data_IF_408655012821
#
_entry.id   IF_408655012821
#
_cell.length_a   1.000
_cell.length_b   1.000
_cell.length_c   1.000
_cell.angle_alpha   90.00
_cell.angle_beta   90.00
_cell.angle_gamma   90.00
#
_symmetry.space_group_name_H-M   'P 1'
#
loop_
_entity.id
_entity.type
_entity.pdbx_description
1 polymer ?
#
# COMPACT_ATOMS: atom_id res chain seq x y z
N UNK A 1 -12.83 10.09 32.32
CA UNK A 1 -11.74 10.61 32.50
C UNK A 1 -11.16 11.81 30.78
N UNK A 2 -10.93 12.58 31.11
CA UNK A 2 -11.57 13.25 29.89
C UNK A 2 -10.55 13.48 28.89
N UNK A 3 -10.53 13.31 27.36
CA UNK A 3 -9.46 13.27 26.67
C UNK A 3 -9.33 14.94 26.29
N UNK A 4 -8.19 14.96 25.56
CA UNK A 4 -7.49 16.63 25.18
C UNK A 4 -6.83 16.50 23.59
N UNK A 5 -6.93 17.43 22.97
CA UNK A 5 -6.52 17.43 21.63
C UNK A 5 -4.43 17.95 22.16
N UNK A 6 -3.62 16.61 21.86
CA UNK A 6 -2.69 16.72 22.14
C UNK A 6 -1.44 17.50 20.73
N UNK A 7 -2.09 16.92 19.71
CA UNK A 7 -1.38 17.56 18.66
C UNK A 7 -2.46 17.25 17.17
N UNK A 8 -2.21 18.01 16.59
CA UNK A 8 -2.90 18.15 15.02
C UNK A 8 -2.33 17.75 14.09
N UNK A 9 -0.94 16.98 14.73
CA UNK A 9 -0.30 16.27 13.21
C UNK A 9 0.85 15.68 13.95
N UNK A 10 1.14 14.28 13.76
CA UNK A 10 1.95 13.83 14.12
C UNK A 10 3.23 13.99 13.47
N UNK A 11 3.58 14.64 12.20
CA UNK A 11 4.84 14.78 11.93
C UNK A 11 5.66 15.82 12.93
N UNK A 12 4.93 16.80 13.72
CA UNK A 12 5.74 17.56 15.04
C UNK A 12 5.69 16.58 16.41
N UNK A 13 5.52 15.31 16.13
CA UNK A 13 5.67 14.21 17.20
C UNK A 13 7.18 13.85 17.33
N UNK A 14 7.45 13.55 15.67
CA UNK A 14 8.64 13.03 15.46
C UNK A 14 10.01 13.65 15.48
N UNK A 15 9.50 14.75 15.54
CA UNK A 15 10.56 15.99 16.17
C UNK A 15 11.38 16.15 17.48
N UNK A 16 11.93 14.62 17.74
CA UNK A 16 13.45 15.17 18.51
C UNK A 16 14.53 13.37 18.21
N UNK A 17 13.89 12.80 17.23
CA UNK A 17 14.79 11.70 16.71
C UNK A 17 15.73 12.56 15.44
N UNK A 18 17.46 13.09 15.45
CA UNK A 18 18.04 13.17 15.11
C UNK A 18 17.48 12.26 13.08
N UNK A 19 17.81 12.86 12.26
CA UNK A 19 18.22 11.98 11.38
C UNK A 19 19.24 10.98 11.69
N UNK A 20 18.37 9.71 12.08
CA UNK A 20 19.30 8.39 12.17
C UNK A 20 18.52 7.96 10.82
N UNK A 21 19.82 8.26 9.63
CA UNK A 21 19.99 6.78 8.91
C UNK A 21 20.36 5.77 9.32
N UNK A 22 19.46 4.97 10.08
CA UNK A 22 19.71 3.36 10.76
C UNK A 22 18.65 2.81 10.98
N UNK A 23 18.24 1.54 10.17
CA UNK A 23 17.21 0.95 10.83
C UNK A 23 16.32 0.58 9.62
N UNK A 24 16.64 -1.04 9.46
CA UNK A 24 16.13 -1.62 8.39
C UNK A 24 14.83 -2.03 8.69
N UNK A 25 13.81 -1.76 7.91
CA UNK A 25 12.56 -2.19 8.68
C UNK A 25 12.77 -3.46 9.12
N UNK A 26 11.98 -3.71 9.94
CA UNK A 26 11.82 -4.87 10.78
C UNK A 26 11.23 -5.94 9.98
N UNK A 27 11.46 -7.33 9.57
CA UNK A 27 11.71 -7.87 8.55
C UNK A 27 12.27 -8.22 7.31
N UNK A 28 13.31 -8.35 7.80
CA UNK A 28 14.80 -8.97 7.41
C UNK A 28 14.24 -10.65 7.30
N UNK A 29 13.28 -10.60 5.56
CA UNK A 29 12.73 -11.86 5.36
C UNK A 29 13.84 -12.95 5.88
N UNK A 30 13.33 -13.95 6.63
CA UNK A 30 14.67 -15.22 7.20
C UNK A 30 14.55 -15.63 5.72
N UNK A 31 16.18 -15.91 5.28
CA UNK A 31 16.65 -16.62 4.36
C UNK A 31 17.31 -16.26 3.09
N UNK A 32 18.03 -14.57 3.58
CA UNK A 32 18.47 -14.28 2.13
C UNK A 32 20.14 -14.30 2.38
N UNK A 33 20.64 -14.61 1.27
CA UNK A 33 20.09 -15.49 0.10
C UNK A 33 20.34 -16.79 0.00
N UNK A 34 20.12 -17.38 1.09
CA UNK A 34 20.96 -18.63 1.27
C UNK A 34 19.37 -19.30 0.47
N UNK A 35 18.00 -18.59 0.54
CA UNK A 35 16.90 -19.72 -0.04
C UNK A 35 16.29 -19.59 -2.03
N UNK A 36 17.05 -19.04 -2.19
CA UNK A 36 16.69 -18.90 -3.92
C UNK A 36 16.05 -20.10 -4.34
N UNK A 37 15.18 -20.04 -4.84
CA UNK A 37 14.82 -21.75 -5.98
C UNK A 37 14.14 -20.67 -7.17
N UNK A 38 14.62 -20.66 -8.32
CA UNK A 38 13.92 -20.70 -9.91
C UNK A 38 13.00 -21.13 -10.17
N UNK A 39 11.86 -21.27 -10.72
CA UNK A 39 10.98 -21.47 -11.15
C UNK A 39 10.55 -21.66 -12.57
N UNK A 40 11.91 -20.82 -13.62
CA UNK A 40 11.45 -20.76 -14.62
C UNK A 40 13.35 -21.14 -14.62
N UNK A 41 13.74 -22.30 -16.14
CA UNK A 41 15.01 -21.99 -16.48
C UNK A 41 14.95 -21.92 -18.05
N UNK A 42 15.81 -22.06 -19.00
CA UNK A 42 17.46 -21.01 -18.10
C UNK A 42 16.99 -19.57 -17.54
N UNK A 43 18.07 -19.15 -17.17
CA UNK A 43 17.94 -17.75 -16.30
C UNK A 43 18.19 -16.67 -17.03
N UNK A 44 17.60 -16.36 -18.43
CA UNK A 44 17.85 -15.48 -19.33
C UNK A 44 16.56 -14.79 -19.13
N UNK A 45 16.62 -13.37 -20.25
CA UNK A 45 15.69 -12.37 -20.37
C UNK A 45 14.58 -12.95 -20.79
N UNK A 46 13.12 -12.75 -20.28
CA UNK A 46 11.75 -13.66 -20.65
C UNK A 46 11.17 -12.35 -22.02
N UNK A 47 10.63 -12.66 -22.87
CA UNK A 47 9.75 -11.86 -23.56
C UNK A 47 8.40 -12.75 -23.89
N UNK A 48 7.14 -12.37 -23.89
CA UNK A 48 6.06 -12.63 -24.62
C UNK A 48 5.58 -11.70 -25.20
N UNK A 49 4.90 -12.31 -26.21
CA UNK A 49 3.64 -11.76 -27.17
C UNK A 49 2.68 -10.48 -26.42
N UNK A 50 2.64 -9.39 -26.47
CA UNK A 50 1.19 -9.22 -26.08
C UNK A 50 -0.57 -9.66 -26.05
N UNK A 51 -0.57 -10.41 -25.12
CA UNK A 51 -2.06 -10.54 -24.91
C UNK A 51 -3.42 -9.74 -24.50
N UNK A 52 -4.32 -10.15 -24.90
CA UNK A 52 -5.91 -9.13 -24.00
C UNK A 52 -5.62 -9.55 -22.79
N UNK A 53 -5.96 -7.89 -22.17
CA UNK A 53 -6.29 -8.48 -20.64
C UNK A 53 -7.05 -8.90 -20.37
N UNK A 54 -7.01 -9.67 -19.35
CA UNK A 54 -8.99 -10.40 -18.66
C UNK A 54 -9.47 -9.00 -18.00
N UNK A 55 -11.13 -9.61 -18.43
CA UNK A 55 -12.20 -8.78 -18.34
C UNK A 55 -12.98 -9.39 -16.78
N UNK A 56 -13.38 -8.91 -15.80
CA UNK A 56 -13.12 -7.66 -15.44
C UNK A 56 -11.57 -7.37 -15.00
N UNK A 57 -10.69 -6.37 -15.06
CA UNK A 57 -9.44 -5.76 -14.29
C UNK A 57 -9.29 -5.02 -13.28
N UNK A 58 -9.34 -5.42 -11.98
CA UNK A 58 -9.44 -4.86 -11.16
C UNK A 58 -8.16 -4.33 -10.05
N UNK A 59 -8.16 -3.32 -10.10
CA UNK A 59 -7.30 -2.53 -9.09
C UNK A 59 -7.83 -2.00 -7.80
N UNK A 60 -6.96 -2.48 -7.04
CA UNK A 60 -7.69 -1.98 -5.55
C UNK A 60 -6.25 -1.32 -4.47
N UNK A 61 -7.06 -0.11 -4.39
CA UNK A 61 -6.11 0.64 -3.44
C UNK A 61 -6.35 1.12 -2.23
N UNK A 62 -5.63 1.89 -1.37
CA UNK A 62 -6.07 2.58 0.21
C UNK A 62 -5.12 3.52 0.85
N UNK A 63 -5.87 4.75 1.28
CA UNK A 63 -5.20 5.89 1.56
C UNK A 63 -5.80 5.88 3.00
N UNK A 64 -3.95 6.50 3.82
CA UNK A 64 -4.85 6.85 5.49
C UNK A 64 -4.08 8.36 5.36
N UNK A 65 -4.63 8.79 6.82
CA UNK A 65 -4.16 10.31 7.26
C UNK A 65 -4.60 10.13 8.27
N UNK A 66 -3.12 10.56 9.47
CA UNK A 66 -3.53 11.28 10.95
C UNK A 66 -4.47 12.29 10.88
N UNK A 67 -5.22 12.51 11.48
CA UNK A 67 -5.61 13.67 11.67
C UNK A 67 -5.37 14.59 13.04
N UNK A 68 -5.39 13.93 14.70
CA UNK A 68 -4.91 14.49 15.46
C UNK A 68 -4.79 13.24 16.39
N UNK A 69 -3.44 13.71 17.39
CA UNK A 69 -3.58 12.73 18.51
C UNK A 69 -3.95 13.52 19.94
N UNK A 70 -4.54 12.53 20.73
CA UNK A 70 -5.75 12.98 22.08
C UNK A 70 -4.89 12.08 23.32
N UNK A 71 -5.14 13.01 24.27
CA UNK A 71 -4.36 12.16 25.25
C UNK A 71 -5.41 12.56 26.48
N UNK A 72 -5.20 11.02 27.42
CA UNK A 72 -6.24 11.41 28.58
C UNK A 72 -5.44 11.65 29.87
N UNK A 73 -4.03 11.90 29.91
CA UNK A 73 -3.00 12.06 30.87
C UNK A 73 -2.12 10.78 30.76
N UNK A 74 -3.02 9.45 30.62
CA UNK A 74 -2.17 8.31 30.64
C UNK A 74 -2.07 7.30 29.62
N UNK A 75 -3.14 7.83 28.79
CA UNK A 75 -2.72 6.74 27.30
C UNK A 75 -3.28 8.17 26.38
N UNK A 76 -2.60 7.72 24.89
CA UNK A 76 -2.61 8.23 24.04
C UNK A 76 -4.06 7.68 22.87
N UNK A 77 -4.39 8.00 22.20
CA UNK A 77 -5.19 7.88 21.21
C UNK A 77 -4.98 8.62 19.48
N UNK A 78 -5.13 7.95 18.58
CA UNK A 78 -4.91 8.69 16.96
C UNK A 78 -5.76 8.56 16.49
N UNK A 79 -6.83 9.88 16.37
CA UNK A 79 -7.85 10.20 15.46
C UNK A 79 -6.95 10.22 13.77
N UNK A 80 -7.74 9.18 13.07
CA UNK A 80 -7.30 8.73 11.51
C UNK A 80 -8.54 8.80 10.32
N UNK A 81 -8.17 9.11 9.11
CA UNK A 81 -9.34 8.78 8.03
C UNK A 81 -8.54 7.65 7.78
N UNK A 82 -9.38 6.89 7.36
CA UNK A 82 -8.72 5.20 6.02
C UNK A 82 -10.21 5.26 5.34
N UNK A 83 -9.23 5.15 3.85
CA UNK A 83 -9.79 5.10 2.54
C UNK A 83 -9.62 3.94 1.78
N UNK A 84 -10.24 3.20 0.80
CA UNK A 84 -10.03 2.50 -0.01
C UNK A 84 -11.53 2.20 -0.87
N UNK A 85 -10.59 1.78 -2.38
CA UNK A 85 -11.96 2.16 -3.03
C UNK A 85 -10.93 0.68 -4.27
N UNK A 86 -11.76 0.51 -5.43
CA UNK A 86 -11.85 -0.32 -6.35
C UNK A 86 -11.89 0.55 -7.94
N UNK A 87 -10.98 0.16 -9.24
CA UNK A 87 -11.39 1.09 -10.09
C UNK A 87 -11.36 0.11 -11.30
N UNK A 88 -11.80 -0.59 -12.16
CA UNK A 88 -12.56 -1.33 -13.31
C UNK A 88 -12.27 -1.07 -14.15
N UNK A 89 -11.03 -1.99 -15.24
CA UNK A 89 -11.37 -2.11 -16.43
C UNK A 89 -12.52 -3.12 -17.08
N UNK A 90 -13.43 -2.26 -18.10
CA UNK A 90 -13.93 -3.58 -18.38
C UNK A 90 -14.39 -2.89 -20.12
N UNK A 91 -14.32 -3.50 -21.20
CA UNK A 91 -15.12 -3.22 -22.38
C UNK A 91 -14.33 -1.60 -23.02
N UNK A 92 -13.02 -1.91 -22.66
CA UNK A 92 -12.18 -0.37 -22.80
C UNK A 92 -12.35 0.57 -22.16
N UNK A 93 -12.59 0.70 -20.87
CA UNK A 93 -13.27 1.53 -20.17
C UNK A 93 -12.39 1.40 -18.91
N UNK A 94 -11.95 2.49 -17.82
CA UNK A 94 -11.38 2.36 -16.75
C UNK A 94 -12.86 3.22 -15.98
N UNK A 95 -13.56 2.44 -14.67
CA UNK A 95 -14.64 2.89 -14.27
C UNK A 95 -14.14 2.96 -12.58
N UNK A 96 -14.68 4.12 -11.49
CA UNK A 96 -14.82 3.30 -10.50
C UNK A 96 -15.92 3.08 -10.24
N UNK A 97 -15.12 2.35 -9.05
CA UNK A 97 -16.42 1.25 -8.06
C UNK A 97 -16.78 1.74 -7.06
N UNK A 98 -16.87 1.41 -5.62
CA UNK A 98 -17.65 1.87 -4.68
C UNK A 98 -15.89 2.05 -4.04
N UNK A 99 -16.16 3.39 -3.40
CA UNK A 99 -14.92 3.80 -2.32
C UNK A 99 -15.66 3.92 -1.43
N UNK A 100 -15.04 3.82 0.30
CA UNK A 100 -15.52 3.64 1.22
C UNK A 100 -14.54 4.75 2.15
N UNK A 101 -14.63 5.61 2.89
CA UNK A 101 -13.89 6.54 3.47
C UNK A 101 -14.85 6.10 5.09
N UNK A 102 -13.80 6.09 6.27
CA UNK A 102 -14.13 5.94 7.60
C UNK A 102 -13.24 6.35 8.48
N UNK A 103 -13.69 7.22 9.44
CA UNK A 103 -13.32 7.68 10.20
C UNK A 103 -12.77 7.06 11.57
N UNK A 104 -11.44 6.92 11.96
CA UNK A 104 -11.37 5.67 13.30
C UNK A 104 -10.20 6.55 14.26
N UNK A 105 -10.71 6.29 15.64
CA UNK A 105 -9.73 6.24 16.83
C UNK A 105 -8.79 5.07 17.43
N UNK A 106 -8.17 5.38 16.87
CA UNK A 106 -7.26 3.92 17.24
C UNK A 106 -6.98 4.35 18.90
N UNK A 107 -7.10 3.33 19.60
CA UNK A 107 -6.93 3.29 21.02
C UNK A 107 -8.36 4.10 21.78
N UNK A 108 -8.89 4.14 20.99
CA UNK A 108 -10.33 4.57 21.27
C UNK A 108 -11.83 3.22 21.65
N UNK A 109 -11.98 3.11 22.82
CA UNK A 109 -12.97 2.27 23.01
C UNK A 109 -14.62 2.76 22.93
N UNK A 110 -14.73 3.83 22.89
CA UNK A 110 -16.13 4.65 22.30
C UNK A 110 -15.96 5.13 21.15
N UNK A 111 -16.97 5.72 20.73
CA UNK A 111 -16.90 6.37 19.23
C UNK A 111 -17.23 7.74 19.86
N UNK A 112 -15.95 8.82 19.18
CA UNK A 112 -15.90 9.98 19.32
C UNK A 112 -16.51 10.71 18.49
N UNK A 113 -17.39 11.51 19.09
CA UNK A 113 -18.20 12.98 18.18
C UNK A 113 -17.59 13.94 18.41
N UNK A 114 -16.91 14.58 17.09
CA UNK A 114 -16.29 16.31 17.17
C UNK A 114 -16.54 16.79 16.34
N UNK A 115 -18.32 17.91 16.59
CA UNK A 115 -18.91 18.12 15.95
C UNK A 115 -19.63 17.70 14.53
N UNK A 116 -19.25 17.67 13.36
CA UNK A 116 -19.76 16.94 12.44
C UNK A 116 -19.21 15.50 12.19
N UNK A 117 -17.73 15.38 12.48
CA UNK A 117 -16.70 14.28 12.68
C UNK A 117 -17.10 13.15 13.39
N UNK A 118 -17.46 11.80 13.35
CA UNK A 118 -17.52 11.01 14.03
C UNK A 118 -16.48 9.64 13.87
N UNK A 119 -15.95 9.57 14.92
CA UNK A 119 -14.68 8.35 14.79
C UNK A 119 -15.02 7.31 15.71
N UNK A 120 -14.95 6.03 14.66
CA UNK A 120 -15.07 4.89 15.02
C UNK A 120 -13.92 4.29 16.28
N UNK A 121 -14.33 3.26 17.25
CA UNK A 121 -13.26 3.26 17.79
C UNK A 121 -12.77 2.01 17.56
N UNK A 122 -10.88 2.03 17.99
CA UNK A 122 -10.71 1.12 17.15
C UNK A 122 -9.26 1.07 18.73
N UNK A 123 -9.88 0.10 19.29
CA UNK A 123 -9.16 -0.26 20.49
C UNK A 123 -7.77 -1.08 20.40
N UNK A 124 -6.46 -0.86 20.33
CA UNK A 124 -5.23 -1.78 21.04
C UNK A 124 -5.37 -3.27 20.85
N UNK A 125 -4.65 -3.65 20.46
CA UNK A 125 -4.65 -5.18 20.86
C UNK A 125 -3.19 -5.62 21.78
N UNK A 126 -3.43 -5.41 23.14
CA UNK A 126 -2.92 -5.25 24.47
C UNK A 126 -2.19 -4.26 24.48
N UNK A 127 -1.35 -4.02 25.51
CA UNK A 127 -0.64 -3.07 26.16
C UNK A 127 0.29 -2.39 24.95
N UNK A 128 0.20 -1.15 24.46
CA UNK A 128 2.05 -1.26 23.35
C UNK A 128 3.03 -1.11 24.62
N UNK A 129 4.20 -1.65 24.15
CA UNK A 129 5.62 -1.46 24.92
C UNK A 129 5.72 0.19 25.22
N UNK A 130 6.10 0.71 26.76
CA UNK A 130 6.79 2.23 26.95
C UNK A 130 7.96 2.85 25.70
N UNK A 131 7.71 3.13 25.23
CA UNK A 131 8.08 3.82 24.12
C UNK A 131 7.68 3.47 22.53
N UNK A 132 6.64 3.07 22.49
CA UNK A 132 6.30 2.48 20.96
C UNK A 132 4.83 2.77 20.62
N UNK A 133 4.30 3.89 21.99
CA UNK A 133 2.88 3.92 21.83
C UNK A 133 2.54 4.53 20.11
N UNK A 134 2.86 5.55 19.67
CA UNK A 134 2.65 6.30 18.83
C UNK A 134 3.18 5.15 17.22
N UNK A 135 4.10 4.43 17.42
CA UNK A 135 4.22 3.58 16.27
C UNK A 135 3.18 2.46 16.67
N UNK A 136 2.55 1.81 17.43
CA UNK A 136 0.97 0.80 17.92
C UNK A 136 -0.07 1.86 17.39
N UNK A 137 -0.33 2.71 17.30
CA UNK A 137 -1.55 3.72 17.11
C UNK A 137 -1.16 3.93 15.03
N UNK A 138 0.13 4.31 14.85
CA UNK A 138 -0.14 4.62 13.47
C UNK A 138 -0.12 2.46 12.74
N UNK A 139 0.40 1.95 13.17
CA UNK A 139 0.46 0.41 12.91
C UNK A 139 -1.22 0.06 12.66
N UNK A 140 -2.28 0.55 13.96
CA UNK A 140 -3.69 0.45 14.00
C UNK A 140 -4.85 1.15 13.31
N UNK A 141 -4.20 2.58 12.42
CA UNK A 141 -4.55 3.03 11.29
C UNK A 141 -4.53 1.96 10.16
N UNK A 142 -2.81 1.91 10.14
CA UNK A 142 -2.46 0.93 8.92
C UNK A 142 -3.63 -0.41 8.73
N UNK A 143 -3.72 -0.74 10.04
CA UNK A 143 -4.67 -1.94 10.15
C UNK A 143 -5.82 -1.45 9.54
N UNK A 144 -6.52 -0.80 9.96
CA UNK A 144 -7.81 -0.35 9.60
C UNK A 144 -7.98 0.19 8.36
N UNK A 145 -6.71 0.47 7.44
CA UNK A 145 -7.08 0.47 6.02
C UNK A 145 -6.96 -0.63 5.57
N UNK A 146 -6.32 -1.24 6.27
CA UNK A 146 -5.84 -2.71 5.18
C UNK A 146 -7.02 -3.88 5.08
N UNK A 147 -7.97 -3.53 5.93
CA UNK A 147 -8.94 -4.03 6.38
C UNK A 147 -10.21 -4.23 5.33
N UNK A 148 -10.01 -2.47 5.19
CA UNK A 148 -11.22 -2.04 4.42
C UNK A 148 -10.79 -2.29 3.18
N UNK A 149 -9.49 -2.50 2.95
CA UNK A 149 -9.27 -3.09 1.19
C UNK A 149 -9.39 -4.59 0.80
N UNK A 150 -9.64 -5.25 1.93
CA UNK A 150 -9.80 -6.99 1.85
C UNK A 150 -10.84 -6.66 1.84
N UNK A 151 -11.86 -6.07 2.39
CA UNK A 151 -13.33 -6.23 2.35
C UNK A 151 -13.68 -5.93 0.91
N UNK A 152 -12.84 -4.78 0.42
CA UNK A 152 -13.70 -4.52 -0.86
C UNK A 152 -13.37 -6.22 -1.70
N UNK A 153 -11.77 -6.16 -1.57
CA UNK A 153 -11.08 -6.77 -2.74
C UNK A 153 -11.89 -8.34 -2.35
N UNK A 154 -12.27 -9.00 -1.36
CA UNK A 154 -12.97 -9.89 -1.31
C UNK A 154 -14.48 -10.08 -1.85
N UNK A 155 -15.08 -8.54 -2.23
CA UNK A 155 -16.70 -8.62 -2.55
C UNK A 155 -16.66 -8.63 -4.61
N UNK A 156 -15.22 -8.85 -4.74
CA UNK A 156 -14.97 -8.74 -6.61
C UNK A 156 -14.90 -9.95 -6.88
N UNK A 157 -15.19 -10.23 -7.74
CA UNK A 157 -15.70 -11.88 -8.08
C UNK A 157 -15.38 -11.55 -9.87
N UNK A 158 -14.52 -13.08 -9.90
CA UNK A 158 -13.99 -13.27 -11.30
C UNK A 158 -12.57 -11.98 -11.88
N UNK A 159 -12.53 -12.60 -12.95
CA UNK A 159 -10.94 -11.28 -13.43
C UNK A 159 -9.73 -11.28 -12.76
N UNK A 160 -8.94 -10.35 -13.00
CA UNK A 160 -7.50 -10.56 -12.66
C UNK A 160 -7.85 -8.64 -11.87
N UNK A 161 -7.32 -9.11 -10.50
CA UNK A 161 -6.81 -8.32 -9.32
C UNK A 161 -4.93 -8.11 -9.52
N UNK A 162 -5.21 -6.49 -9.67
CA UNK A 162 -3.76 -5.99 -9.37
C UNK A 162 -4.19 -4.73 -8.28
N UNK A 163 -2.72 -4.93 -7.59
CA UNK A 163 -2.54 -4.65 -6.25
C UNK A 163 -0.92 -3.81 -5.93
N UNK A 164 -1.10 -2.63 -5.66
CA UNK A 164 0.26 -1.74 -5.21
C UNK A 164 0.83 -2.23 -4.03
N UNK A 165 2.10 -2.63 -4.00
CA UNK A 165 2.80 -3.48 -3.29
C UNK A 165 2.56 -4.87 -3.18
N UNK A 166 3.21 -5.71 -2.21
CA UNK A 166 2.92 -7.16 -2.09
C UNK A 166 1.64 -7.16 -2.13
N UNK A 167 1.44 -9.08 -2.94
CA UNK A 167 0.51 -9.32 -2.27
C UNK A 167 -0.08 -10.13 -1.12
N UNK A 168 -1.50 -9.25 -0.62
CA UNK A 168 -1.58 -9.20 0.83
C UNK A 168 -3.36 -9.59 1.04
N UNK A 169 -4.05 -9.01 -0.54
CA UNK A 169 -5.16 -9.01 -0.45
C UNK A 169 -5.71 -11.04 -0.49
N UNK A 170 -6.16 -10.90 0.22
CA UNK A 170 -7.16 -12.40 -0.08
C UNK A 170 -8.37 -12.23 -0.61
N UNK A 171 -8.66 -12.96 -1.99
CA UNK A 171 -9.89 -13.33 -2.73
C UNK A 171 -9.98 -14.62 -3.54
N UNK A 172 -10.94 -14.92 -4.03
CA UNK A 172 -10.87 -15.83 -4.98
C UNK A 172 -10.77 -15.25 -6.12
N UNK A 173 -9.65 -15.90 -6.90
CA UNK A 173 -9.25 -15.81 -8.39
C UNK A 173 -7.63 -15.43 -8.42
N UNK A 174 -7.32 -14.90 -9.20
CA UNK A 174 -6.19 -14.24 -9.76
C UNK A 174 -5.47 -12.78 -9.37
N UNK A 175 -4.21 -12.95 -8.47
CA UNK A 175 -3.78 -11.87 -8.10
C UNK A 175 -2.33 -10.96 -8.39
N UNK A 176 -1.95 -10.13 -9.00
CA UNK A 176 -0.73 -9.61 -8.83
C UNK A 176 -0.55 -7.88 -8.14
N UNK A 177 0.58 -8.59 -7.39
CA UNK A 177 1.36 -7.45 -6.92
C UNK A 177 2.39 -6.90 -7.17
N UNK A 178 2.33 -5.68 -7.64
CA UNK A 178 3.54 -5.06 -8.16
C UNK A 178 3.99 -4.17 -7.05
N UNK A 179 5.88 -4.17 -6.94
CA UNK A 179 6.74 -3.50 -5.96
C UNK A 179 7.22 -2.83 -6.61
N UNK A 180 7.51 -1.32 -6.27
CA UNK A 180 8.76 -0.27 -6.63
C UNK A 180 9.58 -0.51 -6.39
N UNK A 181 9.75 -0.61 -5.21
CA UNK A 181 10.93 -1.01 -4.15
C UNK A 181 11.76 -2.09 -3.83
N UNK A 182 12.89 -2.03 -4.23
CA UNK A 182 14.06 -3.18 -4.09
C UNK A 182 14.53 -3.40 -2.88
N UNK A 183 14.34 -2.98 -1.94
CA UNK A 183 15.30 -2.92 -0.84
C UNK A 183 15.40 -4.82 0.09
N UNK A 184 14.68 -5.05 -0.34
CA UNK A 184 15.49 -6.87 -0.28
C UNK A 184 15.80 -7.90 -1.68
N UNK A 185 17.16 -7.71 -1.53
CA UNK A 185 17.83 -8.59 -2.58
C UNK A 185 17.16 -9.79 -2.73
N UNK A 186 16.14 -10.00 -3.53
CA UNK A 186 15.97 -11.79 -4.01
C UNK A 186 16.57 -12.66 -4.98
N UNK A 187 17.39 -11.82 -5.39
CA UNK A 187 18.83 -12.68 -6.32
C UNK A 187 19.58 -12.68 -5.74
N UNK A 188 20.24 -14.06 -5.88
CA UNK A 188 21.90 -14.10 -5.95
C UNK A 188 22.82 -13.30 -6.95
N UNK A 189 24.00 -13.28 -6.51
CA UNK A 189 24.82 -12.16 -7.36
C UNK A 189 25.22 -12.21 -8.76
N UNK A 190 25.03 -13.58 -8.88
CA UNK A 190 24.78 -14.09 -10.72
C UNK A 190 23.75 -14.20 -11.24
N UNK A 191 22.97 -14.11 -10.63
CA UNK A 191 21.51 -14.08 -11.23
C UNK A 191 20.92 -12.00 -11.07
N UNK A 192 21.20 -11.19 -10.17
CA UNK A 192 21.20 -9.75 -9.99
C UNK A 192 21.70 -9.61 -11.28
N UNK A 193 22.39 -9.92 -11.88
CA UNK A 193 23.78 -9.42 -12.88
C UNK A 193 22.48 -8.48 -13.88
N UNK A 194 21.20 -10.13 -14.33
CA UNK A 194 19.99 -9.88 -14.93
C UNK A 194 19.07 -8.55 -15.14
N UNK A 195 19.07 -8.05 -13.86
CA UNK A 195 18.23 -6.89 -13.68
C UNK A 195 18.85 -5.80 -14.76
N UNK A 196 20.19 -5.88 -14.33
CA UNK A 196 21.26 -4.90 -15.15
C UNK A 196 21.15 -4.33 -17.03
N UNK A 197 20.88 -5.90 -17.51
CA UNK A 197 21.01 -5.83 -18.40
C UNK A 197 19.05 -5.75 -18.90
N UNK A 198 18.09 -6.36 -18.38
CA UNK A 198 17.15 -6.30 -19.15
C UNK A 198 16.48 -5.17 -19.42
N UNK A 199 16.15 -5.37 -20.72
CA UNK A 199 15.51 -4.20 -21.45
C UNK A 199 14.13 -3.64 -21.11
N UNK A 200 13.52 -2.71 -21.70
CA UNK A 200 12.11 -2.13 -21.78
C UNK A 200 11.25 -3.40 -22.55
N UNK A 201 10.11 -3.70 -21.65
CA UNK A 201 9.30 -5.03 -22.19
C UNK A 201 10.05 -6.49 -22.17
N UNK A 202 10.82 -6.72 -20.82
CA UNK A 202 11.25 -8.01 -20.64
C UNK A 202 11.24 -8.15 -18.95
N UNK A 203 11.37 -9.39 -18.91
CA UNK A 203 11.20 -9.99 -17.32
C UNK A 203 12.32 -10.75 -17.47
N UNK A 204 12.82 -11.14 -15.87
CA UNK A 204 13.52 -12.36 -15.59
C UNK A 204 12.80 -13.33 -15.67
N UNK A 205 13.22 -14.60 -15.38
CA UNK A 205 12.38 -15.95 -15.17
C UNK A 205 11.81 -15.87 -13.59
N UNK A 206 11.06 -16.73 -13.24
CA UNK A 206 10.17 -16.39 -12.11
C UNK A 206 11.04 -16.94 -11.43
N UNK A 207 11.05 -16.97 -9.80
CA UNK A 207 11.42 -17.25 -8.46
C UNK A 207 10.54 -17.28 -7.46
N UNK A 208 10.79 -17.96 -6.57
CA UNK A 208 9.66 -18.45 -5.53
C UNK A 208 10.16 -17.60 -4.49
N UNK A 209 9.54 -16.89 -3.77
CA UNK A 209 8.81 -16.36 -2.13
C UNK A 209 8.73 -16.76 -1.16
N UNK A 210 8.83 -16.63 -0.22
CA UNK A 210 8.08 -17.59 0.88
C UNK A 210 7.82 -15.76 1.65
N UNK A 211 6.44 -15.43 1.97
CA UNK A 211 6.38 -14.95 3.13
C UNK A 211 5.40 -15.34 4.17
N UNK A 212 5.17 -14.94 5.24
CA UNK A 212 4.23 -15.04 6.23
C UNK A 212 3.22 -16.02 5.92
N UNK A 213 4.33 -17.36 5.29
CA UNK A 213 3.43 -18.67 5.30
C UNK A 213 3.05 -18.75 3.55
N UNK A 214 2.98 -17.82 3.04
CA UNK A 214 2.61 -17.56 1.61
C UNK A 214 3.74 -18.16 0.64
N UNK A 215 3.67 -19.27 -0.13
CA UNK A 215 4.64 -19.11 -1.31
C UNK A 215 3.87 -18.04 -2.64
N UNK A 216 4.61 -17.43 -2.89
CA UNK A 216 4.57 -16.72 -4.47
C UNK A 216 5.58 -17.07 -5.28
N UNK A 217 5.35 -16.55 -6.79
CA UNK A 217 6.16 -16.78 -7.91
C UNK A 217 6.16 -15.41 -7.86
N UNK A 218 7.66 -15.04 -7.75
CA UNK A 218 8.22 -13.30 -8.28
C UNK A 218 9.29 -13.74 -9.40
N UNK A 219 9.24 -12.34 -10.30
CA UNK A 219 9.87 -11.69 -11.53
C UNK A 219 10.00 -10.18 -11.27
N UNK A 220 11.51 -10.03 -12.16
CA UNK A 220 11.05 -8.52 -12.45
C UNK A 220 10.54 -8.24 -13.84
N UNK A 221 10.57 -6.97 -14.22
CA UNK A 221 10.14 -6.80 -15.35
C UNK A 221 10.57 -5.13 -15.63
N UNK A 222 11.08 -4.95 -16.71
CA UNK A 222 11.52 -3.23 -16.71
C UNK A 222 9.96 -2.44 -17.98
N UNK A 223 10.13 -1.40 -16.88
CA UNK A 223 8.91 -0.70 -17.92
C UNK A 223 9.59 0.25 -18.40
N UNK A 224 8.98 0.31 -19.77
CA UNK A 224 9.61 1.72 -20.73
C UNK A 224 9.51 3.39 -19.88
N UNK A 225 10.70 3.80 -20.40
CA UNK A 225 10.77 4.66 -19.63
C UNK A 225 11.31 6.35 -20.51
N UNK A 226 10.89 7.09 -20.79
CA UNK A 226 10.92 8.25 -21.89
C UNK A 226 10.85 9.73 -21.29
N UNK A 227 12.14 10.80 -21.34
CA UNK A 227 12.76 10.83 -22.17
C UNK A 227 13.91 9.35 -22.01
N UNK A 228 14.66 8.38 -22.98
CA UNK A 228 15.65 7.90 -23.44
C UNK A 228 16.63 9.27 -22.44
N UNK A 229 17.83 8.86 -21.75
CA UNK A 229 18.90 9.13 -20.68
C UNK A 229 19.47 8.28 -19.65
N UNK A 230 20.97 8.70 -19.04
CA UNK A 230 20.82 8.35 -18.19
C UNK A 230 20.35 8.30 -16.95
N UNK A 231 20.18 7.24 -16.44
CA UNK A 231 19.67 6.70 -15.18
C UNK A 231 20.28 6.13 -14.22
N UNK A 232 19.61 6.14 -12.62
CA UNK A 232 19.83 4.99 -11.94
C UNK A 232 19.87 3.48 -12.17
N UNK A 233 20.45 2.40 -12.21
CA UNK A 233 19.93 1.29 -12.89
C UNK A 233 19.18 0.21 -12.52
N UNK A 234 18.42 1.24 -11.16
CA UNK A 234 17.38 0.82 -10.73
C UNK A 234 15.90 1.45 -11.54
N UNK A 235 16.14 2.48 -12.34
CA UNK A 235 14.91 2.92 -12.43
C UNK A 235 13.96 2.34 -13.60
N UNK A 236 12.56 2.26 -13.38
CA UNK A 236 11.97 1.26 -14.46
C UNK A 236 12.03 -0.09 -13.81
N UNK A 237 12.88 -0.66 -12.99
CA UNK A 237 12.84 -1.79 -13.01
C UNK A 237 11.28 -2.63 -11.57
N UNK A 238 10.45 -2.95 -12.14
CA UNK A 238 9.18 -3.32 -11.26
C UNK A 238 8.87 -5.00 -10.70
N UNK A 239 9.18 -5.23 -9.43
CA UNK A 239 9.07 -6.29 -9.19
C UNK A 239 7.60 -6.98 -9.39
N UNK A 240 7.55 -8.25 -10.07
CA UNK A 240 5.81 -8.27 -9.90
C UNK A 240 5.60 -9.98 -9.76
N UNK A 241 4.68 -10.37 -8.35
CA UNK A 241 4.56 -11.23 -7.29
C UNK A 241 3.31 -11.75 -7.93
N UNK A 242 2.89 -12.97 -7.76
CA UNK A 242 1.83 -13.73 -7.90
C UNK A 242 1.27 -15.09 -6.68
N UNK A 243 0.17 -15.12 -5.93
CA UNK A 243 0.20 -16.27 -5.23
C UNK A 243 0.82 -17.64 -6.27
N UNK A 244 1.41 -19.05 -5.71
CA UNK A 244 2.20 -19.91 -6.44
C UNK A 244 0.45 -20.91 -6.72
N UNK A 245 -0.48 -20.46 -7.09
CA UNK A 245 -1.46 -21.54 -7.75
C UNK A 245 -2.13 -20.72 -8.38
N UNK A 246 -3.03 -21.49 -9.60
CA UNK A 246 -3.21 -21.69 -10.94
C UNK A 246 -2.37 -21.30 -11.93
N UNK A 247 -2.58 -20.62 -13.30
CA UNK A 247 -1.41 -20.43 -14.41
C UNK A 247 -0.95 -18.82 -13.73
N UNK A 248 0.42 -18.99 -12.89
CA UNK A 248 1.55 -17.98 -12.72
C UNK A 248 2.04 -17.83 -14.06
N UNK A 249 2.17 -18.72 -15.03
CA UNK A 249 3.12 -18.67 -16.33
C UNK A 249 2.38 -17.52 -17.26
N UNK A 250 1.31 -17.59 -17.26
CA UNK A 250 0.32 -17.04 -18.09
C UNK A 250 0.03 -15.46 -17.28
N UNK A 251 0.10 -15.15 -15.61
CA UNK A 251 0.36 -14.11 -15.70
C UNK A 251 1.56 -13.31 -15.89
N UNK A 252 2.68 -13.65 -15.57
CA UNK A 252 4.13 -13.16 -15.82
C UNK A 252 3.85 -13.02 -17.36
N UNK A 253 3.89 -13.53 -18.30
CA UNK A 253 3.67 -12.85 -19.62
C UNK A 253 2.46 -12.01 -19.94
N UNK A 254 1.48 -12.02 -19.15
CA UNK A 254 0.60 -10.96 -19.04
C UNK A 254 0.93 -9.59 -18.74
N UNK A 255 1.90 -9.98 -17.41
CA UNK A 255 2.58 -8.94 -16.47
C UNK A 255 3.06 -7.50 -17.58
N UNK A 256 4.34 -8.77 -19.28
CA UNK A 256 4.64 -7.74 -19.95
C UNK A 256 4.22 -6.94 -20.82
N UNK A 257 2.25 -7.05 -20.95
CA UNK A 257 1.66 -6.48 -21.71
C UNK A 257 0.75 -5.26 -21.09
N UNK A 258 0.73 -5.72 -19.50
CA UNK A 258 0.12 -4.55 -18.74
C UNK A 258 0.59 -3.78 -18.21
N UNK A 259 1.83 -3.93 -17.41
CA UNK A 259 2.31 -2.95 -16.65
C UNK A 259 2.66 -1.60 -17.62
N UNK A 260 3.45 -2.27 -18.69
CA UNK A 260 3.92 -0.82 -19.64
C UNK A 260 2.75 0.03 -20.16
N UNK A 261 1.72 -0.26 -20.69
CA UNK A 261 0.58 -0.12 -21.07
C UNK A 261 -0.08 0.99 -19.95
N UNK A 262 -0.05 0.73 -18.68
CA UNK A 262 -0.23 1.16 -17.65
C UNK A 262 0.43 2.76 -16.73
N UNK A 263 1.71 2.09 -17.04
CA UNK A 263 2.90 2.90 -16.49
C UNK A 263 2.47 4.25 -16.87
N UNK A 264 2.99 5.53 -15.86
CA UNK A 264 2.84 6.86 -16.22
C UNK A 264 3.98 7.45 -16.95
N UNK A 265 3.67 8.51 -17.12
CA UNK A 265 4.67 9.20 -17.86
C UNK A 265 5.01 10.35 -17.03
N UNK A 266 7.06 10.58 -17.00
CA UNK A 266 6.95 11.72 -16.04
C UNK A 266 6.34 13.03 -16.27
N UNK A 267 6.04 13.45 -17.22
CA UNK A 267 4.92 14.61 -17.84
C UNK A 267 4.15 14.17 -17.01
N UNK A 268 3.04 13.78 -16.83
CA UNK A 268 2.18 13.75 -16.09
C UNK A 268 2.22 13.43 -14.25
N UNK A 269 3.47 12.22 -13.96
CA UNK A 269 3.92 11.90 -13.14
C UNK A 269 5.11 11.88 -12.57
N UNK A 270 5.67 12.99 -11.61
CA UNK A 270 6.84 12.97 -11.10
C UNK A 270 7.43 11.65 -10.73
N UNK A 271 6.40 10.60 -10.26
CA UNK A 271 7.12 9.52 -9.63
C UNK A 271 6.74 8.09 -11.02
N UNK A 272 6.92 8.45 -12.04
CA UNK A 272 6.91 7.84 -13.40
C UNK A 272 8.26 7.09 -13.43
N UNK A 273 7.66 6.21 -14.12
CA UNK A 273 6.70 4.79 -14.64
C UNK A 273 6.65 3.94 -13.88
N UNK A 274 6.88 4.05 -12.53
CA UNK A 274 6.21 3.22 -11.15
C UNK A 274 5.01 3.09 -10.73
N UNK A 275 4.33 4.31 -10.55
CA UNK A 275 2.97 4.43 -10.58
C UNK A 275 2.02 3.94 -12.31
N UNK A 276 1.49 3.06 -11.25
CA UNK A 276 0.20 3.15 -12.17
C UNK A 276 -0.65 4.08 -12.83
N UNK A 277 -0.86 4.48 -13.60
CA UNK A 277 -2.31 5.64 -14.29
C UNK A 277 -3.90 5.34 -13.26
N UNK A 278 -4.30 3.84 -13.16
CA UNK A 278 -5.34 3.55 -12.00
C UNK A 278 -5.51 4.01 -11.00
N UNK A 279 -4.26 3.54 -10.84
CA UNK A 279 -4.11 3.41 -9.15
C UNK A 279 -3.64 5.02 -8.66
N UNK A 280 -2.70 5.92 -9.17
CA UNK A 280 -2.71 7.59 -9.43
C UNK A 280 -4.25 7.85 -9.07
N UNK A 281 -4.97 7.41 -9.93
CA UNK A 281 -6.42 8.00 -10.14
C UNK A 281 -7.33 8.05 -9.48
N UNK A 282 -7.15 6.47 -8.53
CA UNK A 282 -7.71 5.93 -7.22
C UNK A 282 -7.58 6.55 -6.23
N UNK A 283 -6.01 6.66 -6.07
CA UNK A 283 -5.45 7.87 -4.60
C UNK A 283 -5.79 8.93 -4.90
N UNK A 284 -5.91 9.92 -5.76
CA UNK A 284 -6.54 11.74 -6.20
C UNK A 284 -7.95 11.25 -5.62
N UNK A 285 -8.73 10.53 -6.31
CA UNK A 285 -10.25 10.43 -6.00
C UNK A 285 -10.28 9.83 -4.52
N UNK A 286 -9.79 9.24 -4.29
CA UNK A 286 -9.98 9.11 -2.14
C UNK A 286 -9.30 9.83 -1.42
N UNK A 287 -8.01 10.66 -1.73
CA UNK A 287 -7.84 11.55 -0.70
C UNK A 287 -8.85 13.10 -1.32
N UNK A 288 -9.49 12.77 -2.24
CA UNK A 288 -10.81 14.04 -2.41
C UNK A 288 -11.84 13.57 -1.18
N UNK A 289 -12.55 12.69 -1.48
CA UNK A 289 -13.58 11.94 -0.31
C UNK A 289 -12.96 12.24 1.12
N UNK A 290 -11.78 11.76 1.54
CA UNK A 290 -11.35 11.60 2.65
C UNK A 290 -11.15 13.60 3.26
N UNK A 291 -11.55 14.39 2.43
CA UNK A 291 -12.11 16.20 2.67
C UNK A 291 -10.66 16.41 2.76
N UNK A 292 -10.72 17.92 3.36
CA UNK A 292 -9.68 18.43 3.43
C UNK A 292 -8.94 18.77 4.94
N UNK A 293 -7.45 18.48 5.20
CA UNK A 293 -6.46 18.09 6.18
C UNK A 293 -7.03 19.60 7.22
N UNK A 294 -7.14 20.58 6.18
CA UNK A 294 -7.29 22.05 7.27
C UNK A 294 -8.86 22.27 7.55
N UNK A 295 -9.76 21.85 7.11
CA UNK A 295 -11.24 21.88 7.57
C UNK A 295 -11.12 21.36 8.62
N UNK A 296 -10.86 19.81 8.47
CA UNK A 296 -10.79 19.03 9.28
C UNK A 296 -10.13 19.25 10.81
N UNK A 297 -8.72 20.17 10.74
CA UNK A 297 -8.29 20.26 11.56
C UNK A 297 -8.90 21.77 12.72
N UNK A 298 -9.40 22.44 11.67
CA UNK A 298 -10.34 24.06 12.22
C UNK A 298 -11.48 22.81 12.77
N UNK A 299 -12.38 22.16 12.40
CA UNK A 299 -13.20 21.65 13.41
C UNK A 299 -12.86 21.02 14.50
N UNK A 300 -11.91 20.01 14.78
CA UNK A 300 -11.01 19.79 15.84
C UNK A 300 -10.69 20.26 16.83
N UNK A 301 -10.13 21.50 16.29
CA UNK A 301 -9.72 22.60 17.36
C UNK A 301 -10.81 23.02 18.26
N UNK A 302 -11.94 23.45 16.97
CA UNK A 302 -13.11 24.23 18.04
C UNK A 302 -13.38 23.44 18.86
N UNK A 303 -13.77 22.11 18.71
CA UNK A 303 -14.63 21.12 19.99
C UNK A 303 -13.60 20.37 20.72
N UNK A 304 -12.33 21.15 20.82
CA UNK A 304 -11.08 20.73 21.81
C UNK A 304 -11.78 20.92 23.39
N UNK A 305 -12.98 22.06 23.61
CA UNK A 305 -13.31 21.67 25.05
C UNK A 305 -14.41 20.55 25.24
N UNK A 306 -15.34 20.14 24.00
CA UNK A 306 -16.00 19.11 24.23
C UNK A 306 -15.40 17.85 24.46
N UNK A 307 -13.83 17.68 24.35
CA UNK A 307 -13.49 16.41 24.90
C UNK A 307 -13.24 16.59 26.42
N UNK A 308 -13.19 17.68 27.02
CA UNK A 308 -12.87 18.04 28.38
C UNK A 308 -14.14 17.64 29.22
N UNK A 309 -15.45 18.08 28.72
CA UNK A 309 -16.86 17.98 29.38
C UNK A 309 -17.34 16.80 29.65
N UNK A 310 -16.75 15.90 29.82
CA UNK A 310 -17.23 14.26 30.03
C UNK A 310 -17.24 14.33 32.13
N UNK A 311 -16.83 15.52 32.50
CA UNK A 311 -16.49 14.84 34.09
C UNK A 311 -17.56 15.62 35.00
N UNK A 312 -18.72 16.38 34.01
CA UNK A 312 -19.32 17.22 34.79
C UNK A 312 -21.19 17.10 35.04
N UNK A 313 -21.08 15.82 35.12
CA UNK A 313 -22.69 15.17 35.33
C UNK A 313 -22.42 13.93 36.40
N UNK A 314 -22.34 14.23 38.20
CA UNK A 314 -22.23 12.62 39.12
C UNK A 314 -21.60 12.98 39.56
#
# INVERSE_FOLDING_TARGET
MAWRLYALDLSRLEGTAGEVLSGAPEGAEEGYPASFQPLEEPWEARRADPVPWPEPLYFVDGRERGEAVLSDGRRLALLGCVAAGAVVYQQGNMRLLETRVRRVGVGLEEALRLGELVYEPLPLEGPPSPGDVLTALQEGLRKARTLLEEKLAGALAGGLLVVDGPVRLRRQGPVLGYIKTHWARYLPEDREALLSTLKPGERTPMFRVRRKGQELASWYLRLPLTPEGVRPPESGLLRVETPLQGDFGALADLSLSLFPALASHPVKDPRAPQNLLPVGGLERELSRRMGSREVVARILARHQDSLSADQGGG
#
